data_IF_103525511989
#
_entry.id   IF_103525511989
#
_cell.length_a   1.000
_cell.length_b   1.000
_cell.length_c   1.000
_cell.angle_alpha   90.00
_cell.angle_beta   90.00
_cell.angle_gamma   90.00
#
_symmetry.space_group_name_H-M   'P 1'
#
loop_
_entity.id
_entity.type
_entity.pdbx_description
1 polymer ?
#
# COMPACT_ATOMS: atom_id res chain seq x y z
N UNK A 1 -21.97 -15.80 8.79
CA UNK A 1 -21.06 -14.93 8.95
C UNK A 1 -19.88 -14.55 8.52
N UNK A 2 -18.91 -13.42 7.79
CA UNK A 2 -17.91 -13.56 7.03
C UNK A 2 -16.67 -13.68 8.22
N UNK A 3 -15.76 -14.58 7.67
CA UNK A 3 -14.79 -14.74 8.39
C UNK A 3 -13.41 -15.18 7.30
N UNK A 4 -12.23 -14.74 8.01
CA UNK A 4 -11.26 -15.30 7.18
C UNK A 4 -10.12 -16.58 7.60
N UNK A 5 -10.11 -16.92 6.66
CA UNK A 5 -8.83 -18.48 7.16
C UNK A 5 -7.65 -17.98 6.41
N UNK A 6 -6.67 -19.06 6.64
CA UNK A 6 -5.44 -19.14 5.93
C UNK A 6 -6.11 -20.10 4.74
N UNK A 7 -4.86 -20.02 3.97
CA UNK A 7 -4.91 -21.14 2.55
C UNK A 7 -4.10 -22.25 3.41
N UNK A 8 -4.58 -23.34 3.03
CA UNK A 8 -3.94 -24.64 3.62
C UNK A 8 -4.39 -25.64 2.29
N UNK A 9 -3.60 -26.80 2.53
CA UNK A 9 -3.63 -28.01 1.44
C UNK A 9 -5.42 -28.49 1.50
N UNK A 10 -6.23 -28.22 2.59
CA UNK A 10 -7.50 -28.27 2.39
C UNK A 10 -8.44 -27.96 1.24
N UNK A 11 -7.87 -26.34 1.81
CA UNK A 11 -9.14 -25.38 1.05
C UNK A 11 -8.11 -24.62 -0.27
N UNK A 12 -7.35 -24.71 -0.61
CA UNK A 12 -6.50 -24.35 -1.70
C UNK A 12 -7.24 -24.48 -3.20
N UNK A 13 -7.23 -25.89 -3.06
CA UNK A 13 -8.20 -26.14 -4.74
C UNK A 13 -9.82 -25.43 -4.71
N UNK A 14 -10.22 -24.71 -3.92
CA UNK A 14 -11.62 -24.35 -3.99
C UNK A 14 -11.44 -22.71 -4.21
N UNK A 15 -10.24 -22.60 -3.33
CA UNK A 15 -9.42 -20.71 -3.67
C UNK A 15 -9.69 -20.43 -4.95
N UNK A 16 -8.37 -21.26 -5.46
CA UNK A 16 -8.24 -21.22 -7.20
C UNK A 16 -8.83 -21.49 -8.10
N UNK A 17 -10.41 -21.42 -7.47
CA UNK A 17 -11.15 -21.62 -9.10
C UNK A 17 -12.29 -20.49 -8.84
N UNK A 18 -12.40 -20.18 -6.97
CA UNK A 18 -12.90 -18.64 -7.21
C UNK A 18 -12.43 -17.70 -8.54
N UNK A 19 -13.99 -16.74 -9.08
CA UNK A 19 -13.38 -16.34 -10.33
C UNK A 19 -14.40 -14.80 -10.33
N UNK A 20 -14.24 -13.80 -10.19
CA UNK A 20 -14.90 -12.60 -10.54
C UNK A 20 -15.48 -12.59 -12.03
N UNK A 21 -16.73 -11.44 -11.92
CA UNK A 21 -17.36 -11.79 -13.26
C UNK A 21 -16.21 -11.29 -14.65
N UNK A 22 -16.54 -11.66 -15.62
CA UNK A 22 -15.62 -11.53 -16.72
C UNK A 22 -15.27 -9.93 -16.99
N UNK A 23 -16.67 -9.19 -16.73
CA UNK A 23 -16.41 -8.14 -16.49
C UNK A 23 -15.20 -7.18 -15.65
N UNK A 24 -14.72 -7.87 -14.78
CA UNK A 24 -13.64 -7.75 -13.70
C UNK A 24 -12.88 -8.48 -13.78
N UNK A 25 -12.72 -8.72 -15.23
CA UNK A 25 -11.69 -10.06 -14.62
C UNK A 25 -10.13 -9.25 -14.99
N UNK A 26 -10.75 -8.04 -15.77
CA UNK A 26 -9.13 -7.05 -16.09
C UNK A 26 -8.80 -6.02 -14.99
N UNK A 27 -9.75 -6.54 -13.89
CA UNK A 27 -9.20 -5.19 -12.55
C UNK A 27 -8.22 -6.51 -11.42
N UNK A 28 -8.41 -7.44 -11.76
CA UNK A 28 -7.83 -8.18 -10.38
C UNK A 28 -7.48 -9.56 -11.16
N UNK A 29 -6.07 -9.49 -11.25
CA UNK A 29 -5.42 -11.12 -11.11
C UNK A 29 -6.09 -12.20 -10.26
N UNK A 30 -5.47 -13.40 -11.25
CA UNK A 30 -6.25 -14.53 -10.60
C UNK A 30 -5.90 -15.09 -9.72
N UNK A 31 -6.51 -15.77 -8.91
CA UNK A 31 -5.80 -16.43 -7.52
C UNK A 31 -4.93 -17.13 -7.44
N UNK A 32 -4.37 -18.28 -8.90
CA UNK A 32 -3.25 -18.78 -8.55
C UNK A 32 -2.56 -17.76 -9.05
N UNK A 33 -2.09 -16.77 -10.09
CA UNK A 33 -1.04 -15.66 -10.28
C UNK A 33 -0.65 -15.31 -8.39
N UNK A 34 -2.02 -14.92 -8.61
CA UNK A 34 -1.82 -13.86 -6.93
C UNK A 34 -0.86 -15.07 -5.41
N UNK A 35 -1.22 -16.50 -5.95
CA UNK A 35 -0.40 -17.39 -5.15
C UNK A 35 1.06 -17.67 -5.41
N UNK A 36 1.04 -17.72 -7.13
CA UNK A 36 2.38 -17.27 -7.06
C UNK A 36 3.77 -16.30 -6.74
N UNK A 37 2.63 -15.32 -6.81
CA UNK A 37 3.44 -13.99 -6.82
C UNK A 37 3.45 -14.13 -4.75
N UNK A 38 3.08 -14.32 -4.11
CA UNK A 38 3.04 -14.61 -2.71
C UNK A 38 4.60 -15.61 -2.46
N UNK A 39 4.39 -16.47 -3.06
CA UNK A 39 5.60 -17.54 -2.83
C UNK A 39 6.78 -17.00 -3.27
N UNK A 40 6.59 -15.78 -4.08
CA UNK A 40 8.02 -15.15 -4.67
C UNK A 40 8.57 -14.09 -3.72
N UNK A 41 7.46 -13.64 -2.86
CA UNK A 41 7.29 -12.28 -1.82
C UNK A 41 6.93 -12.56 -0.44
N UNK A 42 7.37 -13.87 -0.05
CA UNK A 42 7.16 -14.42 1.24
C UNK A 42 7.22 -13.73 2.32
N UNK A 43 8.33 -12.91 2.32
CA UNK A 43 8.15 -11.61 3.46
C UNK A 43 7.10 -10.86 3.23
N UNK A 44 6.50 -10.22 2.51
CA UNK A 44 5.73 -9.40 2.59
C UNK A 44 4.18 -9.97 2.27
N UNK A 45 4.20 -10.62 1.13
CA UNK A 45 2.56 -11.28 0.64
C UNK A 45 2.11 -12.28 1.62
N UNK A 46 0.50 -11.75 2.10
CA UNK A 46 -0.07 -12.33 3.18
C UNK A 46 -1.37 -12.97 2.49
N UNK A 47 -1.52 -14.02 1.91
CA UNK A 47 -2.61 -14.60 1.05
C UNK A 47 -3.92 -14.97 1.72
N UNK A 48 -5.03 -14.98 1.94
CA UNK A 48 -5.92 -15.35 2.81
C UNK A 48 -7.25 -15.60 2.15
N UNK A 49 -8.17 -16.34 2.52
CA UNK A 49 -9.59 -16.93 1.85
C UNK A 49 -10.46 -16.28 2.84
N UNK A 50 -11.68 -16.02 2.06
CA UNK A 50 -12.68 -15.50 2.77
C UNK A 50 -13.99 -16.48 2.77
N UNK A 51 -14.36 -16.70 4.15
CA UNK A 51 -15.61 -17.36 4.13
C UNK A 51 -16.73 -16.58 4.46
N UNK A 52 -17.92 -17.43 4.00
CA UNK A 52 -19.29 -16.64 4.55
C UNK A 52 -19.59 -18.55 5.32
N UNK A 53 -19.84 -18.32 6.22
CA UNK A 53 -19.98 -19.74 7.05
C UNK A 53 -18.64 -20.89 7.03
N UNK A 54 -18.84 -21.88 5.99
CA UNK A 54 -18.34 -22.79 5.77
C UNK A 54 -17.93 -22.95 4.27
N UNK A 55 -18.11 -22.12 3.27
CA UNK A 55 -18.35 -21.72 2.38
C UNK A 55 -17.47 -20.85 1.50
N UNK A 56 -16.04 -20.85 1.05
CA UNK A 56 -15.59 -19.71 0.41
C UNK A 56 -16.02 -18.88 -0.48
N UNK A 57 -16.08 -17.63 -0.52
CA UNK A 57 -16.86 -16.78 -1.02
C UNK A 57 -15.92 -16.07 -1.72
N UNK A 58 -14.46 -15.74 -1.01
CA UNK A 58 -13.34 -14.65 -1.79
C UNK A 58 -12.14 -15.08 -1.22
N UNK A 59 -11.30 -14.22 -1.84
CA UNK A 59 -9.92 -14.07 -1.67
C UNK A 59 -9.42 -12.77 -1.72
N UNK A 60 -8.12 -12.59 -0.80
CA UNK A 60 -7.32 -11.28 -0.45
C UNK A 60 -5.71 -11.83 -0.33
N UNK A 61 -5.18 -10.45 -0.62
CA UNK A 61 -3.43 -10.65 -0.51
C UNK A 61 -3.47 -9.43 -0.02
N UNK A 62 -2.48 -9.41 1.86
CA UNK A 62 -2.20 -8.04 2.14
C UNK A 62 -0.44 -8.15 1.89
N UNK A 63 -0.31 -6.82 1.65
CA UNK A 63 1.50 -6.84 1.39
C UNK A 63 1.86 -5.52 2.94
N UNK A 64 2.51 -6.96 3.62
CA UNK A 64 2.56 -6.24 5.05
C UNK A 64 3.76 -6.00 5.00
N UNK A 65 4.22 -4.60 5.08
CA UNK A 65 5.34 -3.81 5.14
C UNK A 65 5.63 -3.20 6.56
N UNK A 66 6.13 -3.72 7.73
CA UNK A 66 6.15 -2.83 8.91
C UNK A 66 7.29 -1.89 8.89
N UNK A 67 8.28 -1.95 7.58
CA UNK A 67 9.49 -0.87 7.68
C UNK A 67 8.61 1.03 7.37
N UNK A 68 7.58 0.73 6.56
CA UNK A 68 6.65 1.54 6.50
C UNK A 68 5.67 1.92 7.22
N UNK A 69 5.38 1.01 8.17
CA UNK A 69 4.31 0.93 9.28
C UNK A 69 2.83 0.86 8.32
N UNK A 70 3.21 -0.09 6.86
CA UNK A 70 1.73 0.33 6.56
C UNK A 70 1.58 -1.05 6.08
N UNK A 71 0.08 -1.52 5.15
CA UNK A 71 -0.73 -2.94 5.17
C UNK A 71 -1.34 -2.54 3.92
N UNK A 72 -0.50 -2.86 2.97
CA UNK A 72 -1.32 -2.81 1.34
C UNK A 72 -2.23 -3.72 0.98
N UNK A 73 -3.53 -3.45 0.43
CA UNK A 73 -4.73 -4.37 0.04
C UNK A 73 -4.55 -4.81 -1.14
N UNK A 74 -3.28 -5.73 -1.30
CA UNK A 74 -2.44 -5.66 -3.04
C UNK A 74 -3.21 -6.64 -3.88
N UNK A 75 -4.37 -7.51 -3.18
CA UNK A 75 -5.60 -8.23 -3.41
C UNK A 75 -6.79 -8.14 -2.91
N UNK A 76 -7.87 -8.07 -3.51
CA UNK A 76 -9.22 -8.09 -2.74
C UNK A 76 -10.16 -8.67 -4.20
N UNK A 77 -10.89 -9.72 -3.53
CA UNK A 77 -11.87 -10.07 -4.70
C UNK A 77 -13.18 -10.91 -4.02
N UNK A 78 -14.31 -10.75 -4.44
CA UNK A 78 -15.46 -11.40 -3.86
C UNK A 78 -15.92 -12.83 -5.11
N UNK A 79 -15.99 -13.82 -5.18
CA UNK A 79 -16.50 -14.60 -6.27
C UNK A 79 -17.62 -14.17 -7.63
N UNK A 80 -17.86 -14.29 -8.15
CA UNK A 80 -19.40 -13.60 -8.79
C UNK A 80 -20.56 -14.09 -8.33
N UNK A 81 -20.77 -15.35 -8.13
CA UNK A 81 -21.60 -16.48 -7.83
C UNK A 81 -21.65 -15.65 -6.28
N UNK A 82 -21.32 -15.01 -5.38
CA UNK A 82 -21.45 -14.39 -3.60
C UNK A 82 -21.49 -13.05 -3.95
N UNK A 83 -21.22 -12.14 -5.35
CA UNK A 83 -21.04 -11.03 -5.11
C UNK A 83 -22.63 -10.10 -4.60
N UNK A 84 -23.23 -9.10 -4.49
CA UNK A 84 -23.88 -8.33 -4.76
C UNK A 84 -24.78 -8.56 -3.06
N UNK A 85 -23.87 -9.16 -2.45
CA UNK A 85 -24.59 -10.16 -0.74
C UNK A 85 -24.09 -9.15 0.35
N UNK A 86 -23.36 -7.95 0.22
CA UNK A 86 -22.79 -7.38 1.30
C UNK A 86 -21.57 -7.75 1.47
N UNK A 87 -21.53 -9.64 1.24
CA UNK A 87 -20.05 -9.65 2.02
C UNK A 87 -18.62 -9.26 1.81
N UNK A 88 -18.14 -8.51 0.78
CA UNK A 88 -17.14 -7.15 0.28
C UNK A 88 -17.21 -6.33 1.54
N UNK A 89 -17.88 -5.24 1.88
CA UNK A 89 -17.93 -4.61 3.25
C UNK A 89 -17.87 -5.35 4.30
N UNK A 90 -18.24 -6.36 4.34
CA UNK A 90 -17.99 -7.47 5.96
C UNK A 90 -16.50 -7.98 5.72
N UNK A 91 -15.98 -8.46 4.79
CA UNK A 91 -14.94 -8.80 4.69
C UNK A 91 -13.58 -7.70 4.67
N UNK A 92 -14.19 -6.53 4.16
CA UNK A 92 -13.18 -5.12 4.69
C UNK A 92 -13.23 -5.23 5.91
N UNK A 93 -14.22 -5.08 6.85
CA UNK A 93 -14.05 -4.75 8.40
C UNK A 93 -13.39 -5.71 8.83
N UNK A 94 -13.38 -7.77 8.50
CA UNK A 94 -12.83 -8.22 9.03
C UNK A 94 -11.60 -8.39 8.81
N UNK A 95 -11.05 -7.92 7.45
CA UNK A 95 -9.20 -7.21 6.92
C UNK A 95 -9.07 -6.26 8.18
N UNK A 96 -10.05 -5.04 8.38
CA UNK A 96 -9.56 -3.86 9.15
C UNK A 96 -9.24 -4.21 10.48
N UNK A 97 -9.98 -5.21 10.95
CA UNK A 97 -10.29 -5.80 12.25
C UNK A 97 -8.49 -6.53 12.52
N UNK A 98 -8.26 -7.76 11.34
CA UNK A 98 -7.32 -8.39 11.52
C UNK A 98 -5.97 -7.73 11.61
N UNK A 99 -6.03 -6.18 10.83
CA UNK A 99 -4.85 -5.41 10.51
C UNK A 99 -5.05 -4.51 11.94
N UNK A 100 -5.89 -3.87 12.50
CA UNK A 100 -6.02 -3.31 14.01
C UNK A 100 -5.17 -4.65 14.86
N UNK A 101 -6.02 -5.53 14.91
CA UNK A 101 -5.24 -6.49 16.23
C UNK A 101 -3.59 -6.70 16.18
N UNK A 102 -3.20 -7.02 15.11
CA UNK A 102 -1.74 -6.56 14.84
C UNK A 102 -1.09 -5.38 15.74
N UNK A 103 -1.73 -4.25 15.89
CA UNK A 103 -1.38 -2.92 16.43
C UNK A 103 0.36 -2.49 15.64
N UNK A 104 0.54 -2.90 14.50
CA UNK A 104 2.00 -2.50 14.44
C UNK A 104 1.93 -1.07 13.10
N UNK A 105 1.48 -0.88 12.94
CA UNK A 105 0.98 -0.02 11.61
C UNK A 105 -0.36 1.01 11.72
N UNK A 106 0.23 1.92 10.73
CA UNK A 106 -0.48 3.63 10.90
C UNK A 106 -1.20 3.83 10.15
N UNK A 107 -1.19 3.00 8.64
CA UNK A 107 -2.54 3.23 7.83
C UNK A 107 -2.56 1.58 6.53
N UNK A 108 -3.62 1.82 6.41
CA UNK A 108 -3.49 1.19 5.32
C UNK A 108 -4.47 1.53 3.82
N UNK A 109 -3.58 1.11 2.63
CA UNK A 109 -3.30 1.61 1.32
C UNK A 109 -4.16 0.55 0.68
N UNK A 110 -4.42 0.64 -0.34
CA UNK A 110 -4.59 0.06 -1.68
C UNK A 110 -4.95 0.87 -2.73
N UNK A 111 -4.59 -0.03 -4.57
CA UNK A 111 -4.79 0.86 -5.27
C UNK A 111 -5.93 0.22 -6.52
N UNK A 112 -6.71 1.07 -7.14
CA UNK A 112 -7.49 0.89 -7.88
C UNK A 112 -7.58 1.27 -9.59
N UNK A 113 -8.17 0.63 -10.23
CA UNK A 113 -8.24 1.19 -11.59
C UNK A 113 -9.00 2.35 -11.28
N UNK A 114 -9.11 3.56 -12.10
CA UNK A 114 -10.01 4.51 -12.00
C UNK A 114 -11.52 4.15 -12.24
N UNK A 115 -11.36 3.27 -13.38
CA UNK A 115 -13.14 2.32 -14.24
C UNK A 115 -13.59 1.64 -13.45
N UNK A 116 -12.66 1.17 -12.49
CA UNK A 116 -13.43 0.01 -11.21
C UNK A 116 -14.37 1.00 -10.46
N UNK A 117 -15.35 1.56 -10.91
CA UNK A 117 -16.66 1.79 -10.04
C UNK A 117 -16.82 1.41 -8.64
N UNK A 118 -17.25 0.11 -9.10
CA UNK A 118 -17.34 -1.26 -7.56
C UNK A 118 -16.62 -1.18 -7.26
N UNK A 119 -15.54 -1.27 -6.82
CA UNK A 119 -14.34 -0.82 -5.69
C UNK A 119 -14.06 -0.07 -5.17
N UNK A 120 -13.96 1.15 -6.03
CA UNK A 120 -13.72 2.87 -5.18
C UNK A 120 -15.32 2.74 -4.68
N UNK A 121 -16.24 2.50 -4.78
CA UNK A 121 -17.85 2.81 -3.88
C UNK A 121 -17.45 1.90 -2.96
N UNK A 122 -17.27 0.57 -2.94
CA UNK A 122 -16.88 -0.24 -2.12
C UNK A 122 -15.95 0.90 -0.47
N UNK A 123 -14.56 0.68 -0.98
CA UNK A 123 -13.46 1.30 -0.18
C UNK A 123 -13.97 2.38 0.18
N UNK A 124 -14.57 3.65 -0.52
CA UNK A 124 -15.53 4.95 0.14
C UNK A 124 -16.52 4.40 1.25
N UNK A 125 -17.33 3.48 0.89
CA UNK A 125 -18.00 2.90 1.89
C UNK A 125 -17.88 3.04 3.36
N UNK A 126 -16.55 2.36 3.23
CA UNK A 126 -15.99 1.58 4.80
C UNK A 126 -14.77 2.84 5.41
N UNK A 127 -14.68 3.57 4.69
CA UNK A 127 -14.24 5.08 5.22
C UNK A 127 -12.35 4.98 4.51
N UNK A 128 -11.87 4.77 3.27
CA UNK A 128 -10.80 4.94 2.79
C UNK A 128 -11.16 6.05 1.96
N UNK A 129 -10.03 6.71 1.52
CA UNK A 129 -10.15 7.86 0.74
C UNK A 129 -8.40 8.09 0.30
N UNK A 130 -8.73 8.46 -0.70
CA UNK A 130 -8.02 9.20 -1.84
C UNK A 130 -6.80 10.24 -1.43
N UNK A 131 -5.73 9.79 -1.13
CA UNK A 131 -4.61 10.54 -0.98
C UNK A 131 -4.10 11.46 -1.67
N UNK A 132 -4.40 11.23 -2.99
CA UNK A 132 -4.39 12.61 -3.95
C UNK A 132 -3.02 11.68 -5.08
N UNK A 133 -2.09 10.37 -4.75
CA UNK A 133 -1.40 9.77 -5.37
C UNK A 133 -1.85 8.78 -6.14
N UNK A 134 -1.25 8.52 -7.18
CA UNK A 134 -1.39 7.22 -8.33
C UNK A 134 0.00 6.58 -8.34
N UNK A 135 -0.20 5.18 -8.49
CA UNK A 135 0.68 3.77 -8.86
C UNK A 135 0.44 3.92 -9.71
N UNK A 136 1.29 4.04 -11.06
CA UNK A 136 1.50 4.06 -12.47
C UNK A 136 -0.13 4.89 -12.66
N UNK A 137 -1.14 4.26 -13.47
CA UNK A 137 -2.58 4.29 -13.62
C UNK A 137 -3.70 3.76 -12.83
N UNK A 138 -3.23 3.84 -11.42
CA UNK A 138 -4.05 3.16 -10.60
C UNK A 138 -4.04 4.19 -9.65
N UNK A 139 -5.27 5.03 -9.16
CA UNK A 139 -5.46 5.47 -7.65
C UNK A 139 -4.96 5.24 -6.39
N UNK A 140 -4.35 5.75 -5.53
CA UNK A 140 -4.32 5.36 -4.10
C UNK A 140 -5.13 5.40 -3.07
N UNK A 141 -5.48 5.42 -2.38
CA UNK A 141 -6.58 5.16 -1.53
C UNK A 141 -5.74 4.54 0.00
N UNK A 142 -6.17 5.51 1.10
CA UNK A 142 -5.28 5.29 2.09
C UNK A 142 -6.26 5.05 2.90
N UNK A 143 -6.55 4.50 4.49
CA UNK A 143 -7.57 4.41 5.78
C UNK A 143 -6.46 4.14 6.95
N UNK A 144 -6.83 5.64 7.65
CA UNK A 144 -5.79 5.97 8.66
C UNK A 144 -5.97 5.27 9.72
N UNK A 145 -5.36 4.26 10.72
CA UNK A 145 -5.59 3.36 11.59
C UNK A 145 -5.08 4.06 13.13
N UNK A 146 -4.19 5.36 12.58
CA UNK A 146 -4.08 6.49 13.95
C UNK A 146 -4.02 7.71 13.52
N UNK A 147 -4.62 8.68 15.16
CA UNK A 147 -4.59 10.14 14.51
C UNK A 147 -3.39 10.90 14.06
N UNK A 148 -2.18 9.89 14.78
CA UNK A 148 -1.00 10.48 14.93
C UNK A 148 0.49 9.26 14.01
N UNK A 149 0.37 9.68 12.97
CA UNK A 149 0.92 8.57 12.14
C UNK A 149 2.68 8.65 12.33
N UNK A 150 3.51 7.79 12.52
CA UNK A 150 5.31 7.89 13.01
C UNK A 150 5.31 8.47 11.30
N UNK A 151 6.67 8.66 11.30
CA UNK A 151 7.65 8.97 10.13
C UNK A 151 8.35 7.10 9.82
N UNK A 152 7.78 6.53 8.71
CA UNK A 152 8.64 5.64 8.25
C UNK A 152 9.47 5.83 7.18
N UNK A 153 10.32 4.73 7.33
CA UNK A 153 11.70 5.37 6.22
C UNK A 153 12.09 4.13 5.39
N UNK A 154 12.55 4.22 4.22
CA UNK A 154 13.41 3.36 3.44
C UNK A 154 14.81 3.66 2.32
N UNK A 155 15.34 2.84 1.84
CA UNK A 155 16.51 2.82 1.00
C UNK A 155 15.54 3.51 -0.09
N UNK A 156 15.64 4.24 -0.94
CA UNK A 156 15.05 4.90 -1.94
C UNK A 156 16.17 3.84 -3.01
N UNK A 157 14.86 3.37 -4.33
CA UNK A 157 16.06 3.09 -5.22
C UNK A 157 15.41 3.62 -6.65
N UNK A 158 15.15 3.18 -8.04
CA UNK A 158 15.54 4.15 -9.17
C UNK A 158 13.69 4.18 -9.20
N UNK A 159 12.77 3.30 -8.70
CA UNK A 159 11.34 2.99 -8.85
C UNK A 159 10.99 4.45 -8.06
N UNK A 160 11.49 4.99 -7.27
CA UNK A 160 11.37 6.06 -6.48
C UNK A 160 11.42 7.59 -6.68
N UNK A 161 12.41 7.52 -8.00
CA UNK A 161 13.08 8.47 -8.80
C UNK A 161 12.03 9.94 -9.15
N UNK A 162 10.78 9.52 -9.50
CA UNK A 162 9.90 10.75 -9.74
C UNK A 162 9.21 11.33 -9.08
N UNK A 163 8.85 10.54 -7.89
CA UNK A 163 8.08 11.09 -6.63
C UNK A 163 9.26 12.03 -6.15
N UNK A 164 10.53 11.87 -5.80
CA UNK A 164 11.54 11.94 -4.85
C UNK A 164 12.10 13.42 -5.97
N UNK A 165 12.06 13.29 -7.69
CA UNK A 165 12.29 14.34 -8.23
C UNK A 165 11.10 15.80 -7.50
N UNK A 166 9.61 15.23 -7.36
CA UNK A 166 8.32 15.73 -7.40
C UNK A 166 8.66 16.39 -5.77
N UNK A 167 9.59 15.90 -4.74
CA UNK A 167 9.60 16.86 -3.56
C UNK A 167 10.78 18.05 -3.45
N UNK A 168 11.93 17.16 -4.78
CA UNK A 168 12.56 18.44 -4.83
C UNK A 168 11.67 20.21 -5.43
N UNK A 169 10.92 19.29 -6.30
CA UNK A 169 10.32 20.92 -6.94
C UNK A 169 9.61 22.00 -6.14
N UNK A 170 8.93 20.85 -5.59
CA UNK A 170 7.77 21.45 -4.25
C UNK A 170 8.54 22.10 -3.36
N UNK A 171 10.35 21.49 -3.08
CA UNK A 171 10.88 22.31 -2.25
C UNK A 171 11.71 23.62 -2.79
N UNK A 172 11.71 23.81 -4.07
CA UNK A 172 12.37 25.00 -4.85
C UNK A 172 10.91 26.26 -4.95
N UNK A 173 9.76 25.54 -5.09
CA UNK A 173 8.32 26.12 -5.09
C UNK A 173 8.18 27.10 -3.59
N UNK A 174 8.79 26.41 -2.25
CA UNK A 174 8.73 26.59 -1.33
C UNK A 174 9.79 27.74 -0.40
N UNK A 175 10.72 27.86 -1.85
CA UNK A 175 12.06 28.56 -1.71
C UNK A 175 13.25 27.78 -0.42
N UNK A 176 12.63 26.66 -0.42
CA UNK A 176 14.04 25.96 0.48
C UNK A 176 15.21 25.64 -0.60
N UNK A 177 16.37 25.77 0.47
CA UNK A 177 17.50 25.54 -0.37
C UNK A 177 18.13 23.87 -0.11
N UNK A 178 17.88 24.17 -1.98
CA UNK A 178 18.03 22.29 -1.90
C UNK A 178 19.40 22.20 -2.16
N UNK A 179 19.81 20.94 -1.33
CA UNK A 179 21.09 20.78 -1.82
C UNK A 179 21.81 20.14 -3.10
N UNK A 180 22.76 20.01 -3.24
CA UNK A 180 23.51 19.95 -4.21
C UNK A 180 23.21 18.25 -4.99
N UNK A 181 23.39 17.99 -3.86
CA UNK A 181 22.93 15.92 -4.62
C UNK A 181 21.61 15.83 -4.59
N UNK A 182 20.54 16.95 -4.68
CA UNK A 182 19.07 17.05 -5.15
C UNK A 182 19.24 17.80 -6.51
N UNK A 183 19.80 18.73 -6.54
CA UNK A 183 19.59 20.02 -7.18
C UNK A 183 18.84 19.45 -8.58
N UNK A 184 19.30 18.55 -9.17
CA UNK A 184 18.24 18.39 -10.76
C UNK A 184 18.74 16.49 -10.82
N UNK A 185 18.17 16.19 -11.74
CA UNK A 185 17.87 14.82 -12.23
C UNK A 185 19.22 13.54 -11.90
N UNK A 186 20.29 14.37 -12.67
CA UNK A 186 21.63 13.53 -12.85
C UNK A 186 21.86 13.45 -11.17
N UNK A 187 22.21 14.40 -10.57
CA UNK A 187 22.69 14.05 -8.96
C UNK A 187 21.94 13.50 -8.22
N UNK A 188 20.30 13.42 -8.37
CA UNK A 188 19.53 12.61 -7.38
C UNK A 188 19.65 11.16 -8.06
N UNK A 189 19.77 10.66 -9.17
CA UNK A 189 19.87 9.80 -10.28
C UNK A 189 21.35 8.94 -9.66
N UNK A 190 22.36 9.92 -9.49
CA UNK A 190 23.52 9.19 -8.36
C UNK A 190 23.27 8.85 -7.33
N UNK A 191 22.68 9.85 -6.43
CA UNK A 191 22.28 9.59 -4.85
C UNK A 191 21.93 8.41 -4.75
N UNK A 192 20.63 7.82 -5.38
CA UNK A 192 19.86 6.68 -5.49
C UNK A 192 20.63 5.55 -5.93
N UNK A 193 21.76 5.63 -6.92
CA UNK A 193 22.78 4.49 -7.12
C UNK A 193 23.65 4.64 -5.72
N UNK A 194 23.50 4.88 -5.07
CA UNK A 194 24.65 4.85 -4.10
C UNK A 194 23.77 3.88 -3.10
N UNK A 195 22.23 3.42 -3.00
CA UNK A 195 22.04 3.11 -1.79
C UNK A 195 21.97 3.25 -0.27
N UNK A 196 22.05 4.72 -0.79
CA UNK A 196 22.53 5.53 1.00
C UNK A 196 21.14 7.16 0.77
N UNK A 197 20.75 6.70 -0.09
CA UNK A 197 19.38 7.84 -0.31
C UNK A 197 18.17 7.35 0.64
N UNK A 198 17.77 8.23 1.34
CA UNK A 198 16.66 7.63 2.48
C UNK A 198 15.25 8.46 2.11
N UNK A 199 13.95 7.96 1.68
CA UNK A 199 12.92 8.78 1.79
C UNK A 199 12.38 8.35 3.50
N UNK A 200 11.34 9.38 3.49
CA UNK A 200 11.07 9.06 4.95
C UNK A 200 8.61 9.61 4.10
N UNK A 201 8.36 8.47 4.71
CA UNK A 201 6.92 8.88 4.40
C UNK A 201 6.32 8.86 5.67
N UNK A 202 4.74 9.83 5.80
CA UNK A 202 3.97 9.41 6.53
C UNK A 202 2.37 9.43 5.50
N UNK A 203 1.56 8.08 5.98
CA UNK A 203 0.67 7.37 5.31
C UNK A 203 0.82 7.18 3.92
N UNK A 204 1.95 6.84 3.57
CA UNK A 204 2.89 6.22 2.35
C UNK A 204 3.25 7.29 1.43
N UNK A 205 2.86 8.57 1.71
CA UNK A 205 3.59 9.90 1.18
C UNK A 205 4.67 9.92 1.70
N UNK A 206 5.50 10.86 0.25
CA UNK A 206 6.76 10.94 1.00
C UNK A 206 7.07 12.76 0.74
N UNK A 207 7.35 12.71 1.85
CA UNK A 207 7.36 14.60 3.22
C UNK A 207 9.06 14.63 3.35
N UNK A 208 9.77 13.81 3.07
CA UNK A 208 11.57 14.57 3.12
C UNK A 208 12.41 13.41 2.52
N UNK A 209 13.49 13.70 2.30
CA UNK A 209 14.63 12.89 1.93
C UNK A 209 15.64 13.14 2.41
N UNK A 210 16.67 12.09 2.43
CA UNK A 210 18.27 12.55 2.88
C UNK A 210 19.36 11.53 2.45
N UNK A 211 20.51 11.76 2.16
CA UNK A 211 21.61 11.98 1.58
C UNK A 211 22.96 11.88 2.36
N UNK A 212 23.58 10.70 3.38
CA UNK A 212 24.47 11.54 4.40
C UNK A 212 23.97 12.45 5.50
N UNK A 213 24.39 13.48 5.95
CA UNK A 213 23.95 14.78 6.54
C UNK A 213 23.17 15.94 5.98
N UNK A 214 22.42 16.04 4.87
CA UNK A 214 21.55 16.61 3.84
C UNK A 214 20.34 16.59 3.88
N UNK A 215 19.37 16.83 3.86
CA UNK A 215 17.74 16.97 4.23
C UNK A 215 17.23 17.66 3.42
N UNK A 216 16.19 17.17 3.11
CA UNK A 216 14.79 17.98 2.62
C UNK A 216 14.10 17.97 3.15
N UNK A 217 12.99 18.34 3.63
CA UNK A 217 11.79 17.81 4.49
C UNK A 217 10.69 19.24 4.21
N UNK A 218 9.75 18.51 3.14
CA UNK A 218 8.65 19.30 3.28
C UNK A 218 7.52 19.77 4.51
N UNK A 219 7.36 18.91 5.23
CA UNK A 219 7.12 18.58 6.46
C UNK A 219 7.72 18.81 7.79
N UNK A 220 7.59 20.32 8.05
CA UNK A 220 8.70 20.89 9.20
C UNK A 220 8.09 20.17 10.64
N UNK A 221 7.00 20.18 11.03
CA UNK A 221 6.81 19.40 12.21
C UNK A 221 7.05 18.06 12.18
N UNK A 222 7.36 16.78 11.25
CA UNK A 222 8.36 16.10 11.08
C UNK A 222 9.85 16.13 11.42
N UNK A 223 10.24 16.87 11.09
CA UNK A 223 11.95 16.99 11.01
C UNK A 223 12.36 16.60 12.10
N UNK A 224 12.21 17.23 13.31
CA UNK A 224 12.90 16.55 14.92
C UNK A 224 12.47 15.13 14.88
N UNK A 225 11.47 14.45 14.59
CA UNK A 225 11.91 12.97 14.43
C UNK A 225 12.57 12.49 12.82
N UNK A 226 12.33 12.94 11.93
CA UNK A 226 13.53 12.52 11.21
C UNK A 226 15.11 12.71 11.30
N UNK A 227 15.15 13.60 12.13
CA UNK A 227 16.97 13.89 12.33
C UNK A 227 17.09 12.95 13.26
N UNK A 228 15.89 12.53 14.69
CA UNK A 228 16.58 10.86 15.35
C UNK A 228 16.87 9.92 15.00
N UNK A 229 15.70 10.06 13.35
CA UNK A 229 16.17 8.21 12.83
C UNK A 229 17.39 8.55 11.61
N UNK A 230 17.87 9.39 11.38
CA UNK A 230 18.95 9.90 10.92
C UNK A 230 20.55 9.33 11.84
N UNK A 231 20.35 9.42 12.84
CA UNK A 231 21.69 9.46 14.04
C UNK A 231 21.91 7.96 14.13
#
# INVERSE_FOLDING_TARGET
MINIRNITDENFRQIIKLTVDESQSKFVATNVYSLAQAWVNQDLARPYAIYYDETPVGFFMLDWDESERSVGIWRFMISSEHQNKGYGRQAIYEILKLIKDANKFDFIHLEYVPENFVARSLYYSVGFIENGEMDGDEIVMVYPLTDNPKVGFTIADEDDFEELIELVDLGKERNMKIPTCFVNKENLLKSIKTNKLKRYTIMGKVIAMSYDDKIICIEEKYLDEIIKIME
#
